data_IF_538094038831
#
_entry.id   IF_538094038831
#
_cell.length_a   1.000
_cell.length_b   1.000
_cell.length_c   1.000
_cell.angle_alpha   90.00
_cell.angle_beta   90.00
_cell.angle_gamma   90.00
#
_symmetry.space_group_name_H-M   'P 1'
#
loop_
_entity.id
_entity.type
_entity.pdbx_description
1 polymer ?
#
# COMPACT_ATOMS: atom_id res chain seq x y z
N UNK A 1 -19.93 -10.10 11.38
CA UNK A 1 -18.90 -9.39 10.88
C UNK A 1 -18.30 -10.65 9.66
N UNK A 2 -18.48 -10.00 8.56
CA UNK A 2 -18.12 -11.08 6.86
C UNK A 2 -16.58 -10.94 7.46
N UNK A 3 -15.74 -12.06 7.26
CA UNK A 3 -14.71 -12.39 6.74
C UNK A 3 -14.19 -12.83 5.62
N UNK A 4 -14.19 -12.24 4.59
CA UNK A 4 -13.42 -12.40 3.73
C UNK A 4 -12.04 -12.12 2.80
N UNK A 5 -11.21 -13.43 2.39
CA UNK A 5 -9.81 -13.54 2.03
C UNK A 5 -9.85 -12.76 0.55
N UNK A 6 -9.17 -11.93 0.34
CA UNK A 6 -9.04 -11.55 -1.15
C UNK A 6 -7.52 -12.45 -1.90
N UNK A 7 -6.54 -12.95 -0.72
CA UNK A 7 -5.91 -13.98 -1.23
C UNK A 7 -5.84 -14.92 -1.45
N UNK A 8 -7.21 -15.59 -1.54
CA UNK A 8 -7.55 -17.44 -1.92
C UNK A 8 -7.54 -17.26 -2.92
N UNK A 9 -6.88 -18.14 -3.14
CA UNK A 9 -6.94 -18.66 -4.90
C UNK A 9 -7.54 -19.38 -5.94
N UNK A 10 -8.74 -19.33 -4.99
CA UNK A 10 -10.12 -19.74 -6.43
C UNK A 10 -10.46 -17.88 -6.50
N UNK A 11 -9.81 -17.10 -6.52
CA UNK A 11 -10.17 -16.01 -6.74
C UNK A 11 -9.66 -15.51 -8.26
N UNK A 12 -10.47 -14.83 -9.41
CA UNK A 12 -9.54 -14.85 -10.65
C UNK A 12 -9.02 -13.67 -10.72
N UNK A 13 -8.73 -13.04 -9.30
CA UNK A 13 -7.78 -11.53 -8.96
C UNK A 13 -7.96 -11.02 -7.53
N UNK A 14 -6.55 -10.68 -7.19
CA UNK A 14 -7.02 -10.14 -5.74
C UNK A 14 -7.01 -8.21 -5.68
N UNK A 15 -7.73 -8.08 -6.43
CA UNK A 15 -8.22 -5.90 -6.44
C UNK A 15 -9.39 -6.00 -5.90
N UNK A 16 -9.80 -4.51 -5.53
CA UNK A 16 -10.79 -4.00 -5.02
C UNK A 16 -10.79 -2.66 -5.06
N UNK A 17 -12.22 -2.47 -5.37
CA UNK A 17 -12.93 -1.02 -5.35
C UNK A 17 -13.80 -0.54 -3.88
N UNK A 18 -13.40 0.36 -3.43
CA UNK A 18 -14.31 0.80 -2.16
C UNK A 18 -14.58 2.27 -2.61
N UNK A 19 -15.82 2.39 -2.71
CA UNK A 19 -16.54 3.31 -2.92
C UNK A 19 -17.17 4.27 -2.01
N UNK A 20 -17.04 5.33 -1.78
CA UNK A 20 -18.19 6.02 -0.50
C UNK A 20 -18.12 7.06 -0.57
N UNK A 21 -19.12 7.85 -0.54
CA UNK A 21 -19.22 9.67 0.15
C UNK A 21 -18.27 9.65 1.65
N UNK A 22 -18.33 11.20 0.98
CA UNK A 22 -17.21 12.23 2.25
C UNK A 22 -17.94 11.56 3.68
N UNK A 23 -17.31 11.04 4.39
CA UNK A 23 -17.47 10.62 6.33
C UNK A 23 -18.46 9.47 6.26
N UNK A 24 -18.38 8.48 5.48
CA UNK A 24 -18.89 7.07 5.46
C UNK A 24 -18.22 6.06 5.80
N UNK A 25 -17.10 6.53 6.18
CA UNK A 25 -15.98 5.43 7.02
C UNK A 25 -15.03 5.05 5.77
N UNK A 26 -14.98 5.45 4.83
CA UNK A 26 -13.74 4.96 3.71
C UNK A 26 -12.29 4.73 4.25
N UNK A 27 -11.73 6.10 4.63
CA UNK A 27 -10.66 5.75 5.84
C UNK A 27 -10.49 4.61 6.82
N UNK A 28 -11.61 4.47 7.54
CA UNK A 28 -11.77 3.62 8.69
C UNK A 28 -11.32 2.69 7.76
N UNK A 29 -12.19 1.64 6.96
CA UNK A 29 -12.41 0.49 6.64
C UNK A 29 -10.86 0.31 5.76
N UNK A 30 -10.58 1.17 5.09
CA UNK A 30 -9.14 1.39 4.42
C UNK A 30 -7.67 0.81 5.42
N UNK A 31 -7.95 1.74 6.36
CA UNK A 31 -7.00 1.75 7.30
C UNK A 31 -7.16 0.30 8.19
N UNK A 32 -7.84 -0.17 8.78
CA UNK A 32 -8.43 -1.58 9.03
C UNK A 32 -7.93 -3.17 8.14
N UNK A 33 -8.08 -2.75 7.15
CA UNK A 33 -7.92 -3.75 5.84
C UNK A 33 -6.19 -3.57 5.80
N UNK A 34 -5.15 -2.72 6.12
CA UNK A 34 -3.67 -2.29 5.86
C UNK A 34 -3.60 -3.21 7.08
N UNK A 35 -3.93 -2.91 7.96
CA UNK A 35 -3.98 -3.60 9.65
C UNK A 35 -3.93 -4.73 9.21
N UNK A 36 -4.54 -5.64 9.40
CA UNK A 36 -5.04 -6.75 8.91
C UNK A 36 -3.71 -7.55 8.30
N UNK A 37 -3.91 -6.47 7.11
CA UNK A 37 -2.44 -7.16 6.21
C UNK A 37 -1.02 -7.44 6.58
N UNK A 38 -1.11 -6.52 6.97
CA UNK A 38 0.44 -6.48 7.89
C UNK A 38 0.43 -7.24 9.19
N UNK A 39 -0.75 -7.80 9.52
CA UNK A 39 -1.07 -8.54 10.59
C UNK A 39 -0.40 -10.26 9.71
N UNK A 40 -1.03 -10.15 8.63
CA UNK A 40 -0.98 -11.36 7.71
C UNK A 40 0.45 -11.57 6.91
N UNK A 41 1.23 -10.65 6.87
CA UNK A 41 3.26 -10.28 6.55
C UNK A 41 2.62 -10.26 4.90
N UNK A 42 2.10 -9.35 4.75
CA UNK A 42 1.47 -8.54 3.52
C UNK A 42 2.10 -7.00 3.47
N UNK A 43 3.04 -7.02 2.70
CA UNK A 43 3.19 -5.29 2.52
C UNK A 43 2.29 -4.77 1.87
N UNK A 44 2.42 -3.38 2.54
CA UNK A 44 1.68 -2.87 2.18
C UNK A 44 2.31 -1.56 1.45
N UNK A 45 1.36 -0.64 0.49
CA UNK A 45 2.28 0.77 -0.28
C UNK A 45 1.05 1.41 -0.17
N UNK A 46 0.87 2.78 -0.11
CA UNK A 46 -0.34 3.77 0.29
C UNK A 46 0.39 4.72 -0.70
N UNK A 47 -0.88 5.31 -1.37
CA UNK A 47 -0.54 6.31 -2.22
C UNK A 47 -1.53 7.82 -1.10
N UNK A 48 -0.58 8.84 -0.68
CA UNK A 48 -1.44 9.12 0.56
C UNK A 48 -1.77 10.35 0.01
N UNK A 49 -2.37 11.32 -0.86
CA UNK A 49 -2.28 12.31 -1.30
C UNK A 49 -3.06 13.51 -0.08
N UNK A 50 -3.79 13.07 0.78
CA UNK A 50 -4.19 13.51 2.17
C UNK A 50 -3.50 13.73 3.46
N UNK A 51 -2.45 13.31 3.18
CA UNK A 51 -1.51 12.87 4.59
C UNK A 51 -2.24 12.42 5.62
N UNK A 52 -3.19 11.51 5.32
CA UNK A 52 -4.25 10.55 6.13
C UNK A 52 -3.76 9.35 6.66
N UNK A 53 -2.56 9.09 5.94
CA UNK A 53 -2.08 7.25 6.86
C UNK A 53 -0.54 7.47 7.29
N UNK A 54 0.20 8.83 7.57
CA UNK A 54 1.18 9.31 7.80
C UNK A 54 1.62 8.66 9.53
N UNK A 55 0.07 8.82 10.43
CA UNK A 55 0.03 8.00 11.75
C UNK A 55 -0.25 7.04 11.89
N UNK A 56 -0.65 6.45 11.18
CA UNK A 56 -0.75 4.68 10.71
C UNK A 56 0.72 4.06 10.40
N UNK A 57 1.29 4.60 9.71
CA UNK A 57 2.59 4.28 8.51
C UNK A 57 3.55 4.25 9.77
N UNK A 58 3.40 5.15 10.95
CA UNK A 58 4.56 5.72 12.36
C UNK A 58 4.08 4.44 13.25
N UNK A 59 3.03 4.35 13.36
CA UNK A 59 2.60 3.34 14.23
C UNK A 59 3.21 1.80 14.11
N UNK A 60 2.92 1.67 12.70
CA UNK A 60 3.55 0.29 12.48
C UNK A 60 4.45 -0.44 12.14
N UNK A 61 5.99 1.08 12.31
CA UNK A 61 7.03 0.87 11.98
C UNK A 61 7.26 1.15 10.37
N UNK A 62 6.33 1.38 9.64
CA UNK A 62 6.55 1.62 8.05
C UNK A 62 7.11 2.73 7.64
N UNK A 63 8.07 2.96 6.54
CA UNK A 63 8.95 4.23 5.51
C UNK A 63 7.88 5.09 5.27
N UNK A 64 7.87 6.13 5.50
CA UNK A 64 6.86 7.36 4.93
C UNK A 64 7.57 8.41 4.07
N UNK A 65 7.81 8.09 2.76
CA UNK A 65 8.29 8.87 1.94
C UNK A 65 7.34 10.65 1.50
N UNK A 66 7.55 11.51 1.84
CA UNK A 66 7.63 12.59 1.47
C UNK A 66 7.76 13.17 -0.06
N UNK A 67 6.73 13.31 -0.67
CA UNK A 67 7.40 13.93 -2.50
C UNK A 67 6.32 15.05 -2.36
N UNK A 68 7.38 16.04 -2.44
CA UNK A 68 6.71 17.55 -2.16
C UNK A 68 8.11 18.48 -2.86
N UNK A 69 7.38 19.46 -3.41
CA UNK A 69 8.74 20.16 -4.11
C UNK A 69 9.81 20.84 -3.24
N UNK A 70 9.61 20.84 -1.96
CA UNK A 70 10.38 21.18 -1.25
C UNK A 70 10.61 20.21 -0.05
N UNK A 71 10.38 18.89 -0.26
CA UNK A 71 10.98 17.53 0.45
C UNK A 71 12.74 17.24 0.00
N UNK A 72 13.49 16.84 0.66
CA UNK A 72 14.53 16.22 0.70
C UNK A 72 14.51 15.00 -0.04
N UNK A 73 13.54 14.32 -0.20
CA UNK A 73 13.28 13.12 -0.73
C UNK A 73 12.38 13.13 -2.42
N UNK A 74 13.36 12.42 -3.15
CA UNK A 74 12.80 12.45 -4.41
C UNK A 74 12.87 11.71 -5.08
N UNK A 75 12.37 10.98 -6.64
CA UNK A 75 11.75 9.65 -7.33
C UNK A 75 12.44 10.37 -8.28
N UNK A 76 13.41 9.62 -9.19
CA UNK A 76 14.11 9.52 -10.32
C UNK A 76 12.99 8.41 -11.37
N UNK A 77 12.35 9.19 -12.21
CA UNK A 77 11.42 8.04 -13.05
C UNK A 77 12.16 7.56 -13.99
N UNK A 78 13.73 7.86 -14.35
CA UNK A 78 14.62 7.17 -15.11
C UNK A 78 15.13 6.02 -14.29
N UNK A 79 15.37 5.93 -12.85
CA UNK A 79 15.98 5.13 -12.35
C UNK A 79 14.78 3.46 -12.39
N UNK A 80 14.85 2.92 -13.31
CA UNK A 80 14.28 2.17 -13.96
C UNK A 80 14.96 0.90 -13.21
N UNK A 81 14.48 -0.10 -12.36
CA UNK A 81 15.14 -1.39 -12.53
C UNK A 81 15.38 -2.15 -13.95
N UNK A 82 16.64 -2.75 -13.62
CA UNK A 82 17.18 -3.87 -14.70
C UNK A 82 15.85 -4.55 -14.77
N UNK A 83 15.71 -5.13 -16.06
CA UNK A 83 14.68 -5.72 -16.55
C UNK A 83 14.85 -7.52 -16.19
N UNK A 84 13.73 -7.81 -15.86
CA UNK A 84 13.61 -9.76 -15.13
C UNK A 84 14.55 -10.36 -15.67
N UNK A 85 14.44 -10.43 -16.84
CA UNK A 85 15.41 -11.11 -18.22
C UNK A 85 16.55 -10.97 -17.63
N UNK A 86 17.22 -9.56 -17.51
CA UNK A 86 18.55 -9.09 -17.40
C UNK A 86 19.41 -9.31 -15.83
N UNK A 87 18.03 -9.73 -14.82
CA UNK A 87 19.08 -10.21 -13.53
C UNK A 87 18.61 -11.59 -13.49
N UNK A 88 19.90 -12.35 -13.29
CA UNK A 88 20.29 -13.64 -12.73
C UNK A 88 19.91 -14.08 -11.51
N UNK A 89 18.62 -14.14 -11.21
CA UNK A 89 17.98 -14.52 -10.15
C UNK A 89 18.58 -16.03 -9.89
N UNK A 90 19.55 -16.30 -9.16
CA UNK A 90 19.70 -17.92 -8.54
C UNK A 90 20.66 -18.70 -8.93
N UNK A 91 22.16 -17.82 -8.81
CA UNK A 91 23.42 -18.83 -7.83
C UNK A 91 23.23 -17.98 -6.75
#
# INVERSE_FOLDING_TARGET
>A
MVIFDRFNSKLPNMNSCILATSGAGKSFTVKLEIIRYLLNNIDVIVIDPENEYKSLCAKVGGTYVNIATNSQQFINPFDIPPRIEDVEYGK
#
